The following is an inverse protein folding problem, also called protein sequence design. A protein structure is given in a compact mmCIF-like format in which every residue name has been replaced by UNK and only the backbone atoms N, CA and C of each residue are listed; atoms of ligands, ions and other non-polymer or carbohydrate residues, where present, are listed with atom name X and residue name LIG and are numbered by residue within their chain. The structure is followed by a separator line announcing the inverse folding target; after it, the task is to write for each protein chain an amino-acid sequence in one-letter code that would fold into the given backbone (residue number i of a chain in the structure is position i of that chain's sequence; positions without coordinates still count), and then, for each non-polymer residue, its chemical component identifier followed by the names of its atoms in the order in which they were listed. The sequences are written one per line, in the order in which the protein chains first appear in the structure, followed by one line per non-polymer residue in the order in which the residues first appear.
data_IF_521967947615
#
_entry.id   IF_521967947615
#
_cell.length_a   1.000
_cell.length_b   1.000
_cell.length_c   1.000
_cell.angle_alpha   90.00
_cell.angle_beta   90.00
_cell.angle_gamma   90.00
#
_symmetry.space_group_name_H-M   'P 1'
#
loop_
_entity.id
_entity.type
_entity.pdbx_description
1 polymer ?
#
# COMPACT_ATOMS: atom_id res chain seq x y z
N UNK A 1 5.62 -30.29 11.26
CA UNK A 1 5.20 -30.66 9.75
C UNK A 1 6.30 -31.49 8.97
N UNK A 2 6.35 -31.93 8.18
CA UNK A 2 7.19 -32.34 7.94
C UNK A 2 7.64 -31.81 6.66
N UNK A 3 9.02 -31.29 6.35
CA UNK A 3 9.34 -30.23 5.05
C UNK A 3 9.53 -30.95 3.89
N UNK A 4 9.45 -30.49 2.84
CA UNK A 4 9.66 -31.24 1.47
C UNK A 4 11.20 -31.89 1.30
N UNK A 5 11.77 -31.36 2.03
CA UNK A 5 13.21 -32.20 1.81
C UNK A 5 12.94 -33.33 2.33
N UNK A 6 12.12 -33.79 4.21
CA UNK A 6 12.23 -34.86 4.62
C UNK A 6 11.21 -35.53 3.97
N UNK A 7 10.30 -35.47 2.97
CA UNK A 7 9.41 -36.21 2.00
C UNK A 7 9.99 -36.98 0.68
N UNK A 8 11.13 -35.95 0.48
CA UNK A 8 11.67 -36.22 -0.64
C UNK A 8 13.09 -37.41 -0.14
N UNK A 9 13.38 -36.90 0.69
CA UNK A 9 14.79 -38.25 1.33
C UNK A 9 13.82 -39.41 1.71
N UNK A 10 12.36 -39.39 2.00
CA UNK A 10 11.71 -40.45 2.66
C UNK A 10 11.41 -41.09 1.24
N UNK A 11 10.90 -40.32 0.10
CA UNK A 11 11.18 -41.38 -1.65
C UNK A 11 11.69 -41.38 -2.23
N UNK A 12 13.19 -40.64 -1.87
CA UNK A 12 14.35 -41.59 -2.43
C UNK A 12 14.68 -43.17 -1.49
N UNK A 13 14.19 -43.08 -0.12
CA UNK A 13 14.48 -44.23 0.54
C UNK A 13 13.72 -45.63 -0.07
N UNK A 14 12.38 -44.83 -0.19
CA UNK A 14 11.51 -46.08 -1.08
C UNK A 14 11.96 -46.17 -1.91
N UNK A 15 12.43 -45.56 -3.38
CA UNK A 15 13.34 -46.05 -4.49
C UNK A 15 14.16 -46.67 -4.69
N UNK A 16 15.11 -46.57 -3.51
CA UNK A 16 15.78 -47.77 -3.39
C UNK A 16 15.79 -48.74 -2.46
N UNK A 17 14.48 -48.96 -1.85
CA UNK A 17 14.15 -50.37 -1.79
C UNK A 17 13.11 -51.20 -2.38
N UNK A 18 13.00 -50.68 -3.66
CA UNK A 18 12.03 -51.25 -4.33
C UNK A 18 12.81 -51.98 -5.69
N UNK A 19 14.09 -51.77 -5.38
CA UNK A 19 15.19 -52.72 -6.47
C UNK A 19 15.05 -52.01 -7.75
N UNK A 20 14.55 -51.11 -8.07
CA UNK A 20 14.42 -50.64 -8.98
C UNK A 20 15.97 -50.65 -10.05
N UNK A 21 16.06 -51.39 -11.06
CA UNK A 21 17.14 -51.69 -12.01
C UNK A 21 17.37 -50.45 -12.71
N UNK A 22 18.82 -49.75 -11.55
CA UNK A 22 19.20 -48.53 -12.64
C UNK A 22 19.58 -47.94 -13.55
N UNK A 23 19.68 -48.76 -14.60
CA UNK A 23 20.01 -48.83 -15.96
C UNK A 23 18.28 -48.74 -16.88
N UNK A 24 17.50 -49.22 -16.13
CA UNK A 24 16.17 -49.33 -16.99
C UNK A 24 16.03 -47.67 -17.37
N UNK A 25 15.23 -47.72 -18.21
CA UNK A 25 14.73 -46.45 -18.71
C UNK A 25 13.85 -45.26 -17.67
N UNK A 26 12.88 -46.46 -16.77
CA UNK A 26 12.17 -46.10 -15.87
C UNK A 26 12.76 -45.64 -14.47
N UNK A 27 14.25 -46.40 -14.44
CA UNK A 27 14.33 -45.92 -13.41
C UNK A 27 15.31 -44.69 -13.30
N UNK A 28 16.05 -45.19 -14.52
CA UNK A 28 16.64 -42.65 -14.37
C UNK A 28 16.35 -41.89 -14.72
N UNK A 29 14.32 -42.40 -15.34
CA UNK A 29 13.41 -41.05 -14.96
C UNK A 29 13.15 -40.80 -13.47
N UNK A 30 12.77 -41.72 -12.61
CA UNK A 30 12.29 -41.85 -11.08
C UNK A 30 13.38 -40.92 -10.48
N UNK A 31 14.68 -41.71 -11.10
CA UNK A 31 16.13 -40.87 -10.22
C UNK A 31 15.84 -39.67 -10.32
N UNK A 32 15.89 -39.25 -11.84
CA UNK A 32 16.22 -37.74 -12.24
C UNK A 32 14.69 -37.24 -11.36
N UNK A 33 13.62 -37.28 -11.42
CA UNK A 33 12.52 -36.75 -10.41
C UNK A 33 12.67 -36.54 -9.81
N UNK A 34 13.73 -37.74 -8.49
CA UNK A 34 14.17 -37.18 -6.97
C UNK A 34 14.83 -36.41 -7.09
N UNK A 35 15.70 -36.32 -7.85
CA UNK A 35 17.05 -34.85 -8.00
C UNK A 35 16.46 -33.57 -7.83
N UNK A 36 15.37 -33.42 -9.28
CA UNK A 36 15.07 -32.10 -8.92
C UNK A 36 13.77 -31.61 -8.06
N UNK A 37 13.58 -32.97 -7.25
CA UNK A 37 12.78 -32.66 -6.01
C UNK A 37 13.67 -32.34 -4.99
N UNK A 38 14.86 -32.88 -4.94
CA UNK A 38 15.67 -32.50 -3.90
C UNK A 38 16.15 -30.68 -4.16
N UNK A 39 16.63 -30.49 -5.36
CA UNK A 39 16.75 -28.99 -5.87
C UNK A 39 15.15 -28.22 -5.51
N UNK A 40 14.37 -28.68 -5.36
CA UNK A 40 13.04 -27.44 -5.69
C UNK A 40 12.85 -27.10 -4.19
N UNK A 41 13.52 -28.65 -3.24
CA UNK A 41 13.52 -28.66 -1.71
C UNK A 41 14.22 -27.79 -1.04
N UNK A 42 15.57 -27.61 -1.81
CA UNK A 42 16.58 -26.55 -1.35
C UNK A 42 16.40 -25.33 -1.83
N UNK A 43 15.96 -25.00 -3.14
CA UNK A 43 15.50 -23.41 -2.99
C UNK A 43 14.11 -22.84 -2.51
N UNK A 44 13.09 -23.73 -2.49
CA UNK A 44 12.20 -23.68 -1.31
C UNK A 44 12.34 -23.18 0.32
N UNK A 45 13.42 -23.68 0.65
CA UNK A 45 14.00 -23.39 2.58
C UNK A 45 14.93 -21.89 1.95
N UNK A 46 15.37 -21.66 0.60
CA UNK A 46 16.11 -20.19 0.61
C UNK A 46 15.01 -19.12 0.14
N UNK A 47 13.82 -19.90 -0.29
CA UNK A 47 12.43 -18.78 -0.68
C UNK A 47 11.81 -18.42 0.90
N UNK A 48 12.06 -19.37 1.73
CA UNK A 48 11.07 -19.36 3.12
C UNK A 48 12.17 -18.13 4.08
N UNK A 49 13.44 -18.27 3.79
CA UNK A 49 14.32 -17.42 4.51
C UNK A 49 14.31 -15.87 4.32
N UNK A 50 14.27 -15.73 2.82
CA UNK A 50 14.07 -14.32 2.13
C UNK A 50 12.74 -13.78 2.40
N UNK A 51 11.67 -15.09 2.34
CA UNK A 51 10.56 -14.03 2.84
C UNK A 51 9.91 -14.05 4.27
N UNK A 52 11.06 -14.55 5.23
CA UNK A 52 11.00 -14.35 6.56
C UNK A 52 11.97 -12.77 6.69
N UNK A 53 13.17 -12.38 6.14
CA UNK A 53 14.13 -11.62 5.71
C UNK A 53 12.71 -10.29 5.47
N UNK A 54 12.05 -10.28 4.56
CA UNK A 54 11.39 -9.52 4.07
C UNK A 54 9.78 -9.01 4.84
N UNK A 55 9.78 -10.43 5.63
CA UNK A 55 8.83 -9.35 6.72
C UNK A 55 9.32 -8.63 7.87
N UNK A 56 10.13 -8.99 8.56
CA UNK A 56 11.16 -8.68 9.85
C UNK A 56 11.42 -6.82 9.16
N UNK A 57 11.86 -6.86 7.70
CA UNK A 57 11.65 -5.67 7.26
C UNK A 57 10.63 -4.57 6.92
N UNK A 58 9.40 -5.24 6.56
CA UNK A 58 8.33 -4.72 6.77
C UNK A 58 7.55 -4.56 8.40
N UNK A 59 7.78 -5.34 8.80
CA UNK A 59 7.21 -4.84 10.70
C UNK A 59 8.23 -3.89 10.54
N UNK A 60 9.97 -3.52 10.50
CA UNK A 60 10.18 -2.32 10.75
C UNK A 60 10.03 -1.13 10.31
N UNK A 61 9.45 -1.27 9.06
CA UNK A 61 8.97 0.05 7.97
C UNK A 61 7.46 0.22 8.95
N UNK A 62 7.05 -0.60 9.19
CA UNK A 62 5.47 -0.14 10.07
C UNK A 62 5.84 0.44 11.25
N UNK A 63 7.17 -0.06 12.24
CA UNK A 63 7.01 0.92 13.49
C UNK A 63 7.59 2.44 13.05
N UNK A 64 8.41 2.55 12.08
CA UNK A 64 8.75 3.63 12.16
C UNK A 64 8.12 4.43 10.89
N UNK A 65 7.01 4.14 10.17
CA UNK A 65 5.97 4.56 10.10
C UNK A 65 5.13 5.12 11.22
N UNK A 66 4.60 4.54 12.21
CA UNK A 66 3.77 4.62 13.80
C UNK A 66 4.47 5.68 14.27
N UNK A 67 5.67 5.69 14.27
CA UNK A 67 6.44 6.82 15.02
C UNK A 67 6.30 8.01 14.22
N UNK A 68 6.45 8.51 12.88
CA UNK A 68 5.89 9.42 12.27
C UNK A 68 4.64 9.61 12.20
N UNK A 69 3.80 8.85 12.48
CA UNK A 69 2.31 9.28 12.68
C UNK A 69 2.62 9.73 14.17
N UNK A 70 2.60 9.35 15.10
CA UNK A 70 3.00 10.32 16.34
C UNK A 70 3.27 11.30 16.47
N UNK A 71 4.40 11.76 15.62
CA UNK A 71 5.37 12.55 15.72
C UNK A 71 4.42 13.85 15.07
N UNK A 72 3.74 13.46 13.87
CA UNK A 72 3.10 14.43 12.77
C UNK A 72 1.37 14.62 13.73
N UNK A 73 1.23 13.91 14.39
CA UNK A 73 -0.49 13.34 14.50
C UNK A 73 -0.89 13.60 16.14
N UNK A 74 0.33 13.28 16.74
CA UNK A 74 0.08 13.66 18.74
C UNK A 74 0.28 15.08 18.94
N UNK A 75 1.32 15.58 18.07
CA UNK A 75 1.24 17.36 18.61
C UNK A 75 -0.10 18.11 18.86
N UNK A 76 -1.02 17.91 17.86
CA UNK A 76 -2.12 18.21 17.78
C UNK A 76 -3.57 17.63 18.66
N UNK A 77 -3.15 17.23 19.36
CA UNK A 77 -4.11 16.69 20.11
C UNK A 77 -4.42 17.96 21.23
N UNK A 78 -4.09 19.16 21.05
CA UNK A 78 -4.83 20.38 21.28
C UNK A 78 -5.00 20.70 20.05
N UNK A 79 -5.54 20.17 19.14
CA UNK A 79 -7.18 20.63 18.43
C UNK A 79 -8.44 21.17 18.65
N UNK A 80 -7.90 22.53 19.62
CA UNK A 80 -8.55 23.52 19.14
C UNK A 80 -8.42 23.83 17.61
N UNK A 81 -8.25 23.17 16.84
CA UNK A 81 -9.47 23.49 15.34
C UNK A 81 -10.35 23.38 16.00
N UNK A 82 -11.02 24.49 16.01
CA UNK A 82 -12.13 24.98 16.69
C UNK A 82 -12.51 24.52 15.12
N UNK A 83 -14.22 24.00 15.16
CA UNK A 83 -15.03 24.09 13.95
C UNK A 83 -15.25 24.82 13.17
N UNK A 84 -14.84 25.97 14.19
CA UNK A 84 -15.06 27.73 13.19
C UNK A 84 -14.03 28.05 12.28
N UNK A 85 -13.17 27.09 11.72
CA UNK A 85 -11.55 27.72 10.94
C UNK A 85 -11.77 26.57 10.05
N UNK A 86 -12.75 25.47 10.07
CA UNK A 86 -13.29 24.84 8.39
C UNK A 86 -14.68 25.80 8.19
N UNK A 87 -15.31 26.13 9.05
CA UNK A 87 -16.38 27.35 8.64
C UNK A 87 -15.64 28.45 7.35
N UNK A 88 -14.52 28.67 7.59
CA UNK A 88 -13.96 29.71 6.31
C UNK A 88 -14.20 28.93 5.30
N UNK A 89 -14.30 27.77 4.83
CA UNK A 89 -14.15 27.97 3.53
C UNK A 89 -14.94 27.65 2.70
N UNK A 90 -15.25 27.81 1.48
CA UNK A 90 -16.03 27.65 -0.07
C UNK A 90 -15.84 26.72 -0.62
N UNK A 91 -16.71 25.93 -0.98
CA UNK A 91 -16.94 24.84 -2.18
C UNK A 91 -16.83 25.77 -3.04
N UNK A 92 -16.50 26.72 -4.55
CA UNK A 92 -16.71 27.11 -5.53
C UNK A 92 -16.44 25.81 -6.85
N UNK A 93 -17.34 25.46 -7.49
CA UNK A 93 -17.08 25.42 -9.14
C UNK A 93 -16.54 25.87 -10.03
N UNK A 94 -15.54 25.83 -10.61
CA UNK A 94 -14.90 26.92 -11.58
C UNK A 94 -16.04 26.81 -13.00
N UNK A 95 -16.42 27.68 -13.56
CA UNK A 95 -17.17 27.66 -14.36
C UNK A 95 -16.29 27.21 -15.77
N UNK A 96 -15.20 27.39 -15.88
CA UNK A 96 -14.17 27.22 -16.95
C UNK A 96 -13.95 25.77 -17.10
N UNK A 97 -13.29 24.91 -16.28
CA UNK A 97 -12.85 23.57 -16.38
C UNK A 97 -13.69 22.40 -15.08
N UNK A 98 -15.00 22.83 -14.18
CA UNK A 98 -15.60 22.20 -14.10
C UNK A 98 -14.40 21.35 -12.40
N UNK A 99 -13.62 22.20 -12.36
CA UNK A 99 -12.74 21.60 -10.90
C UNK A 99 -13.58 22.08 -9.69
N UNK A 100 -13.60 21.72 -8.76
CA UNK A 100 -13.73 21.87 -7.19
C UNK A 100 -13.08 22.69 -6.67
N UNK A 101 -12.59 23.80 -5.92
CA UNK A 101 -12.02 24.77 -5.91
C UNK A 101 -12.42 25.42 -4.32
N UNK A 102 -11.20 24.98 -3.52
CA UNK A 102 -11.68 25.19 -1.90
C UNK A 102 -11.26 26.62 -1.73
N UNK A 103 -11.56 27.53 -1.20
CA UNK A 103 -11.38 29.22 -1.16
C UNK A 103 -11.99 29.59 0.01
N UNK A 104 -11.09 29.99 0.87
CA UNK A 104 -10.94 30.82 2.10
C UNK A 104 -11.91 31.88 2.26
N UNK A 105 -13.15 32.15 2.80
CA UNK A 105 -13.90 33.18 2.83
C UNK A 105 -13.64 34.72 3.62
N UNK A 106 -12.13 34.69 3.71
CA UNK A 106 -11.30 36.38 4.05
C UNK A 106 -11.13 36.43 2.44
N UNK A 107 -10.68 35.48 1.36
CA UNK A 107 -10.73 36.10 -0.16
C UNK A 107 -11.48 36.23 -0.63
N UNK A 108 -12.72 35.54 -0.68
CA UNK A 108 -13.97 36.63 -1.28
C UNK A 108 -13.80 37.54 -0.64
N UNK A 109 -14.47 37.63 0.72
CA UNK A 109 -14.89 39.01 1.34
C UNK A 109 -13.98 40.62 0.63
N UNK A 110 -12.55 40.40 0.15
CA UNK A 110 -11.73 41.06 -0.26
C UNK A 110 -11.54 41.14 -1.44
N UNK A 111 -12.20 39.90 -2.11
CA UNK A 111 -11.81 40.48 -3.86
C UNK A 111 -12.94 39.98 -4.78
N UNK A 112 -13.42 40.50 -5.52
CA UNK A 112 -14.63 39.95 -6.80
C UNK A 112 -14.18 38.95 -7.58
N UNK A 113 -12.64 39.05 -8.29
CA UNK A 113 -12.07 38.30 -8.69
C UNK A 113 -11.16 37.17 -8.61
N UNK A 114 -11.09 35.59 -8.28
CA UNK A 114 -9.82 34.70 -8.47
C UNK A 114 -9.48 34.12 -9.36
N UNK A 115 -8.67 34.10 -9.23
CA UNK A 115 -7.81 33.04 -10.73
C UNK A 115 -7.37 31.60 -10.37
N UNK A 116 -8.51 30.77 -11.19
CA UNK A 116 -8.27 29.24 -10.96
C UNK A 116 -6.78 28.90 -10.90
N UNK A 117 -6.26 28.20 -10.18
CA UNK A 117 -5.55 27.58 -10.56
C UNK A 117 -4.75 26.45 -11.60
N UNK A 118 -5.87 25.79 -11.67
CA UNK A 118 -5.85 25.02 -12.79
C UNK A 118 -6.06 25.35 -14.34
N UNK A 119 -7.02 26.18 -14.68
CA UNK A 119 -7.20 26.79 -16.51
C UNK A 119 -7.04 28.47 -16.31
N UNK A 120 -6.41 28.75 -14.85
CA UNK A 120 -5.83 30.43 -14.79
C UNK A 120 -6.38 31.33 -15.77
N UNK A 121 -8.00 31.39 -15.60
CA UNK A 121 -9.15 31.68 -16.00
C UNK A 121 -9.82 32.66 -14.76
N UNK A 122 -10.20 34.05 -15.09
CA UNK A 122 -10.74 34.55 -13.27
C UNK A 122 -12.12 33.90 -13.85
N UNK A 123 -12.31 33.68 -12.40
CA UNK A 123 -14.13 33.61 -11.92
C UNK A 123 -14.28 34.81 -11.10
N UNK A 124 -15.39 35.46 -11.82
CA UNK A 124 -16.21 36.33 -10.60
C UNK A 124 -16.58 36.02 -9.19
N UNK A 125 -16.79 36.28 -8.21
CA UNK A 125 -17.64 36.26 -7.20
C UNK A 125 -18.54 37.13 -7.04
N UNK A 126 -19.66 36.87 -7.36
CA UNK A 126 -20.82 37.41 -6.85
C UNK A 126 -21.15 37.59 -5.57
N UNK A 127 -21.28 38.24 -4.75
CA UNK A 127 -21.52 38.66 -3.12
C UNK A 127 -22.75 38.65 -3.06
N UNK A 128 -23.97 38.27 -4.01
CA UNK A 128 -25.37 38.08 -3.62
C UNK A 128 -25.81 37.09 -3.27
N UNK A 129 -24.96 36.69 -2.33
CA UNK A 129 -25.39 34.82 -1.82
C UNK A 129 -26.30 35.80 -0.73
N UNK A 130 -27.72 35.77 -1.48
CA UNK A 130 -29.01 36.19 -0.59
C UNK A 130 -29.09 34.59 0.47
N UNK A 131 -27.99 34.34 1.34
CA UNK A 131 -28.00 33.24 2.31
C UNK A 131 -28.34 33.82 3.71
N UNK A 132 -29.49 32.78 4.58
CA UNK A 132 -30.16 33.70 5.43
C UNK A 132 -29.09 32.79 6.94
N UNK A 133 -28.21 33.33 6.75
CA UNK A 133 -27.24 32.90 7.57
C UNK A 133 -26.17 34.38 8.42
N UNK A 134 -27.56 35.29 8.31
CA UNK A 134 -27.14 36.63 9.39
C UNK A 134 -28.78 36.87 10.04
N UNK A 135 -28.89 35.71 11.03
CA UNK A 135 -29.51 35.84 12.62
C UNK A 135 -28.43 35.23 13.98
#
# INVERSE_FOLDING_TARGET
MSSIKSRVAYLSGLIDGLEIEKGSKEGKIIREIVDILEDIGEEFEDIQESQREIQEYVDALDEDLSLMEDEIYDEDDDDDFDEEDIENFINLKCPNCDETLYIDTAIIHSKDKILCPNCRKNIDIDVDCNCDCCE
#
